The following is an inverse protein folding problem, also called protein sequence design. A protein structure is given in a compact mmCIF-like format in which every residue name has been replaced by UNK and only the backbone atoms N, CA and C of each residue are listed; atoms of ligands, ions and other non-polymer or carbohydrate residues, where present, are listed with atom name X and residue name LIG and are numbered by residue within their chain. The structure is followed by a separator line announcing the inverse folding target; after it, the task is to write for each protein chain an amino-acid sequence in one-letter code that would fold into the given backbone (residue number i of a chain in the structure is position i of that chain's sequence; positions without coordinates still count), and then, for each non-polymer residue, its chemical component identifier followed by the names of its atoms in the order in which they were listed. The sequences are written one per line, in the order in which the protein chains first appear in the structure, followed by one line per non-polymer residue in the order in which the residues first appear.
data_IF_886014558768
#
_entry.id   IF_886014558768
#
_cell.length_a   1.000
_cell.length_b   1.000
_cell.length_c   1.000
_cell.angle_alpha   90.00
_cell.angle_beta   90.00
_cell.angle_gamma   90.00
#
_symmetry.space_group_name_H-M   'P 1'
#
loop_
_entity.id
_entity.type
_entity.pdbx_description
1 polymer ?
#
# COMPACT_ATOMS: atom_id res chain seq x y z
N UNK A 1 -29.32 -6.03 -37.83
CA UNK A 1 -29.09 -7.16 -37.06
C UNK A 1 -27.67 -7.83 -36.49
N UNK A 2 -26.77 -8.18 -38.09
CA UNK A 2 -25.60 -9.15 -37.79
C UNK A 2 -24.20 -7.89 -37.20
N UNK A 3 -24.21 -6.46 -37.51
CA UNK A 3 -23.44 -5.26 -37.91
C UNK A 3 -23.44 -5.11 -36.22
N UNK A 4 -24.44 -5.05 -35.56
CA UNK A 4 -24.56 -4.50 -34.28
C UNK A 4 -23.88 -5.43 -33.40
N UNK A 5 -24.19 -6.89 -33.79
CA UNK A 5 -23.58 -8.00 -32.87
C UNK A 5 -22.29 -8.00 -33.34
N UNK A 6 -21.56 -7.75 -34.30
CA UNK A 6 -20.12 -7.38 -34.47
C UNK A 6 -19.66 -6.42 -33.85
N UNK A 7 -20.37 -5.41 -33.48
CA UNK A 7 -19.89 -4.22 -32.34
C UNK A 7 -19.92 -4.12 -31.21
N UNK A 8 -20.54 -5.37 -30.52
CA UNK A 8 -20.74 -5.33 -29.62
C UNK A 8 -19.84 -5.93 -28.96
N UNK A 9 -19.29 -7.31 -30.05
CA UNK A 9 -18.23 -8.51 -29.74
C UNK A 9 -16.67 -7.24 -29.88
N UNK A 10 -16.56 -6.54 -30.85
CA UNK A 10 -15.35 -5.47 -30.53
C UNK A 10 -15.26 -4.81 -29.17
N UNK A 11 -16.55 -4.66 -28.86
CA UNK A 11 -16.14 -3.48 -27.63
C UNK A 11 -16.09 -4.23 -26.50
N UNK A 12 -16.89 -5.33 -26.53
CA UNK A 12 -16.47 -6.51 -25.23
C UNK A 12 -14.62 -7.05 -25.05
N UNK A 13 -14.33 -7.34 -26.88
CA UNK A 13 -12.88 -7.50 -26.46
C UNK A 13 -11.98 -6.23 -26.15
N UNK A 14 -12.22 -5.23 -26.21
CA UNK A 14 -11.93 -3.96 -25.90
C UNK A 14 -11.81 -3.40 -24.22
N UNK A 15 -13.19 -4.14 -23.66
CA UNK A 15 -13.32 -4.00 -22.61
C UNK A 15 -12.75 -4.69 -21.53
N UNK A 16 -12.60 -5.97 -22.50
CA UNK A 16 -11.52 -6.79 -21.53
C UNK A 16 -10.38 -6.64 -21.73
N UNK A 17 -9.94 -5.48 -20.79
CA UNK A 17 -8.53 -5.72 -20.40
C UNK A 17 -7.78 -6.80 -20.27
N UNK A 18 -6.24 -7.15 -21.24
CA UNK A 18 -5.58 -8.37 -21.21
C UNK A 18 -5.47 -8.34 -19.70
N UNK A 19 -6.10 -8.82 -19.15
CA UNK A 19 -5.85 -9.65 -17.63
C UNK A 19 -4.46 -10.48 -18.03
N UNK A 20 -3.16 -9.76 -17.41
CA UNK A 20 -2.20 -10.46 -17.66
C UNK A 20 -2.23 -11.43 -16.42
N UNK A 21 -3.02 -12.75 -16.92
CA UNK A 21 -3.06 -14.36 -15.59
C UNK A 21 -2.03 -14.76 -15.65
N UNK A 22 -0.64 -13.66 -15.31
CA UNK A 22 0.43 -14.56 -15.38
C UNK A 22 1.18 -13.60 -14.28
N UNK A 23 0.51 -12.80 -13.95
CA UNK A 23 0.81 -11.59 -12.67
C UNK A 23 0.25 -12.47 -11.16
N UNK A 24 0.59 -13.48 -11.08
CA UNK A 24 0.21 -14.39 -9.38
C UNK A 24 -0.27 -13.08 -8.41
N UNK A 25 -1.14 -13.22 -8.04
CA UNK A 25 -1.97 -12.60 -7.32
C UNK A 25 -1.09 -11.67 -6.05
N UNK A 26 -0.23 -12.63 -5.61
CA UNK A 26 0.29 -12.17 -4.79
C UNK A 26 1.47 -10.81 -4.65
N UNK A 27 1.93 -10.64 -6.17
CA UNK A 27 2.81 -9.73 -6.66
C UNK A 27 1.83 -7.96 -6.92
N UNK A 28 1.10 -8.17 -7.12
CA UNK A 28 -0.04 -7.07 -7.73
C UNK A 28 -0.56 -6.25 -6.13
N UNK A 29 -1.02 -7.78 -4.92
CA UNK A 29 -1.66 -7.33 -4.06
C UNK A 29 -0.13 -7.02 -3.16
N UNK A 30 0.76 -7.40 -3.18
CA UNK A 30 2.05 -7.06 -2.02
C UNK A 30 2.24 -5.66 -2.99
N UNK A 31 2.39 -5.30 -4.08
CA UNK A 31 2.72 -3.71 -4.50
C UNK A 31 1.65 -2.73 -3.74
N UNK A 32 0.28 -2.86 -3.60
CA UNK A 32 -1.29 -2.13 -3.32
C UNK A 32 -0.30 -2.05 -1.88
N UNK A 33 0.18 -3.10 -1.20
CA UNK A 33 0.37 -2.56 0.29
C UNK A 33 1.44 -2.14 0.21
N UNK A 34 2.38 -1.54 -0.84
CA UNK A 34 3.45 -0.52 -0.23
C UNK A 34 4.61 -1.34 -0.07
N UNK A 35 4.49 -2.87 -0.41
CA UNK A 35 5.23 -3.78 -0.54
C UNK A 35 6.17 -4.03 -1.12
N UNK A 36 7.03 -4.67 -1.51
CA UNK A 36 8.54 -4.97 -2.25
C UNK A 36 8.29 -6.96 -2.34
N UNK A 37 8.56 -7.74 -3.39
CA UNK A 37 8.64 -8.49 -3.44
C UNK A 37 10.44 -9.29 -3.30
N UNK A 38 10.41 -9.95 -2.53
CA UNK A 38 11.91 -10.48 -2.11
C UNK A 38 11.87 -11.90 -2.61
N UNK A 39 13.00 -12.87 -2.93
CA UNK A 39 13.10 -13.96 -3.46
C UNK A 39 13.46 -15.16 -1.87
N UNK A 40 13.88 -14.38 -1.23
CA UNK A 40 14.16 -15.21 0.11
C UNK A 40 13.68 -14.67 1.38
N UNK A 41 14.24 -13.85 2.07
CA UNK A 41 13.24 -13.16 3.27
C UNK A 41 13.85 -11.77 3.02
N UNK A 42 13.07 -11.10 4.15
CA UNK A 42 12.76 -9.82 4.35
C UNK A 42 13.79 -9.02 5.13
N UNK A 43 14.80 -8.05 4.91
CA UNK A 43 15.84 -7.00 5.47
C UNK A 43 15.10 -7.17 7.04
N UNK A 44 16.16 -6.96 7.81
CA UNK A 44 15.75 -6.71 9.15
C UNK A 44 15.29 -5.23 9.35
N UNK A 45 15.15 -4.35 8.23
CA UNK A 45 14.35 -3.24 8.53
C UNK A 45 12.56 -3.36 7.66
N UNK A 46 12.67 -4.60 7.29
CA UNK A 46 11.54 -5.04 6.61
C UNK A 46 10.38 -6.28 7.64
N UNK A 47 9.49 -5.97 7.33
CA UNK A 47 8.28 -7.46 8.17
C UNK A 47 7.50 -8.07 6.07
N UNK A 48 7.98 -9.43 6.97
CA UNK A 48 7.04 -10.75 6.01
C UNK A 48 5.78 -9.99 5.94
N UNK A 49 4.59 -9.66 5.03
CA UNK A 49 3.36 -9.56 5.06
C UNK A 49 2.66 -10.61 4.12
N UNK A 50 3.86 -11.42 3.49
CA UNK A 50 3.03 -12.30 2.54
C UNK A 50 3.62 -13.24 1.37
N UNK A 51 3.35 -13.92 0.40
CA UNK A 51 4.10 -14.24 -0.88
C UNK A 51 3.61 -13.34 -1.93
N UNK A 52 4.67 -13.47 -2.94
CA UNK A 52 4.31 -12.88 -4.52
C UNK A 52 4.27 -14.16 -5.22
N UNK A 53 5.38 -14.89 -5.19
CA UNK A 53 5.02 -16.11 -6.68
C UNK A 53 6.17 -17.29 -5.34
N UNK A 54 6.43 -18.13 -5.91
CA UNK A 54 6.82 -19.66 -5.54
C UNK A 54 8.37 -19.63 -5.12
N UNK A 55 8.30 -19.19 -3.56
CA UNK A 55 9.16 -19.33 -3.01
C UNK A 55 9.82 -17.52 -3.16
N UNK A 56 9.03 -16.64 -3.52
CA UNK A 56 9.25 -15.01 -3.09
C UNK A 56 8.45 -14.55 -2.05
N UNK A 57 8.78 -13.73 -1.00
CA UNK A 57 7.96 -13.32 -0.01
C UNK A 57 7.84 -11.73 -0.14
N UNK A 58 6.74 -10.94 -0.14
CA UNK A 58 6.14 -9.76 0.53
C UNK A 58 6.68 -9.00 1.52
N UNK A 59 7.96 -8.37 1.73
CA UNK A 59 8.61 -7.25 2.59
C UNK A 59 7.69 -6.15 2.38
N UNK A 60 7.88 -5.38 3.49
CA UNK A 60 7.39 -4.05 3.59
C UNK A 60 8.20 -3.49 4.97
N UNK A 61 8.78 -2.07 4.19
CA UNK A 61 9.15 -1.15 5.16
C UNK A 61 8.38 -1.18 6.87
N UNK A 62 9.16 -1.17 7.94
CA UNK A 62 8.66 -1.03 9.19
C UNK A 62 8.54 0.44 9.14
N UNK A 63 7.14 0.81 9.50
CA UNK A 63 6.61 2.23 10.01
C UNK A 63 7.26 2.80 10.96
N UNK A 64 8.07 1.94 12.03
CA UNK A 64 8.95 2.66 12.90
C UNK A 64 10.16 2.93 12.40
N UNK A 65 10.48 2.67 11.49
CA UNK A 65 11.78 3.76 10.70
C UNK A 65 11.58 4.92 9.53
N UNK A 66 9.52 4.78 9.83
CA UNK A 66 9.47 6.03 8.76
C UNK A 66 9.74 7.25 9.96
N UNK A 67 10.41 8.26 9.83
CA UNK A 67 10.48 9.28 10.95
C UNK A 67 8.87 9.63 11.14
N UNK A 68 8.05 9.77 12.08
CA UNK A 68 6.95 10.55 12.51
C UNK A 68 7.16 11.98 12.57
N UNK A 69 7.49 13.09 11.96
CA UNK A 69 7.37 14.30 12.00
C UNK A 69 7.00 14.29 13.27
N UNK A 70 7.13 14.09 14.43
CA UNK A 70 6.67 14.77 15.81
C UNK A 70 6.13 16.33 15.69
N UNK A 71 5.37 16.58 15.80
CA UNK A 71 4.96 18.26 15.68
C UNK A 71 5.70 18.87 16.96
N UNK A 72 6.05 20.01 16.65
CA UNK A 72 6.64 20.44 17.47
C UNK A 72 6.16 21.77 17.82
N UNK A 73 5.14 20.75 19.09
CA UNK A 73 4.10 21.57 19.95
C UNK A 73 5.16 22.70 20.76
N UNK A 74 5.09 23.97 20.18
CA UNK A 74 5.23 24.90 21.34
C UNK A 74 4.28 25.32 22.24
N UNK A 75 4.35 24.43 23.04
CA UNK A 75 3.48 24.93 24.20
C UNK A 75 3.87 26.10 24.83
N UNK A 76 3.36 27.18 24.10
CA UNK A 76 3.87 28.77 24.75
C UNK A 76 3.17 28.19 26.57
N UNK A 77 4.34 28.30 27.30
CA UNK A 77 4.26 27.68 28.76
C UNK A 77 2.97 29.29 29.39
N UNK A 78 2.06 28.35 29.72
CA UNK A 78 1.02 29.52 30.23
C UNK A 78 0.90 29.49 31.72
N UNK A 79 1.60 30.59 32.51
CA UNK A 79 1.40 30.70 33.60
C UNK A 79 -0.07 30.41 34.57
N UNK A 80 -0.03 29.67 35.94
CA UNK A 80 -0.71 29.06 36.60
C UNK A 80 -1.82 30.59 37.63
N UNK A 81 -3.00 30.34 36.98
CA UNK A 81 -3.71 31.43 37.27
C UNK A 81 -4.01 31.31 39.23
N UNK A 82 -3.15 32.39 39.78
CA UNK A 82 -2.96 32.67 41.17
C UNK A 82 -4.34 33.11 41.68
N UNK A 83 -5.15 32.27 42.75
CA UNK A 83 -6.39 32.55 43.57
C UNK A 83 -6.17 33.61 43.91
N UNK A 84 -7.32 34.67 43.67
CA UNK A 84 -7.27 35.78 44.43
C UNK A 84 -7.49 35.40 46.07
N UNK A 85 -6.78 35.45 47.06
CA UNK A 85 -7.72 35.60 48.42
C UNK A 85 -8.37 36.94 48.38
N UNK A 86 -9.63 36.81 48.78
CA UNK A 86 -10.38 37.66 49.35
C UNK A 86 -10.25 38.05 50.86
#
# INVERSE_FOLDING_TARGET
MRLHVLFFMLLFLTLLSPVRSGLASGESHCLNLSGVCRRDICKMTEDQIGACKRRWVCCRAWWILIPVPTPVIYSDYQEPLKPKLK
#
